data_IF_850973438533
#
_entry.id   IF_850973438533
#
_cell.length_a   1.000
_cell.length_b   1.000
_cell.length_c   1.000
_cell.angle_alpha   90.00
_cell.angle_beta   90.00
_cell.angle_gamma   90.00
#
_symmetry.space_group_name_H-M   'P 1'
#
loop_
_entity.id
_entity.type
_entity.pdbx_description
1 polymer ?
#
# COMPACT_ATOMS: atom_id res chain seq x y z
N UNK A 1 3.19 3.98 -2.46
CA UNK A 1 2.41 5.18 -2.36
C UNK A 1 2.38 6.32 -1.93
N UNK A 2 1.65 7.25 -1.89
CA UNK A 2 2.04 8.89 -1.59
C UNK A 2 1.86 9.16 0.36
N UNK A 3 3.20 9.09 0.48
CA UNK A 3 3.83 10.28 1.91
C UNK A 3 2.50 10.62 2.44
N UNK A 4 1.77 10.25 3.17
CA UNK A 4 0.52 11.30 3.90
C UNK A 4 0.63 12.08 5.24
N UNK A 5 1.65 10.98 5.88
CA UNK A 5 2.27 12.37 7.14
C UNK A 5 2.99 13.41 7.14
N UNK A 6 2.77 14.38 7.64
CA UNK A 6 3.50 15.68 7.30
C UNK A 6 5.13 15.46 7.91
N UNK A 7 6.19 16.16 7.01
CA UNK A 7 7.35 16.02 7.62
C UNK A 7 7.89 16.34 8.66
N UNK A 8 7.26 17.12 9.86
CA UNK A 8 7.14 17.34 11.27
C UNK A 8 6.44 15.84 12.08
N UNK A 9 6.26 15.21 11.68
CA UNK A 9 5.50 14.10 12.12
C UNK A 9 6.54 12.84 11.71
N UNK A 10 6.93 12.35 10.74
CA UNK A 10 8.48 12.16 10.13
C UNK A 10 9.61 12.06 10.84
N UNK A 11 10.09 13.41 11.23
CA UNK A 11 11.43 13.66 11.96
C UNK A 11 11.01 12.66 13.44
N UNK A 12 9.92 13.37 14.12
CA UNK A 12 9.20 12.74 15.14
C UNK A 12 9.38 10.97 15.53
N UNK A 13 8.74 10.26 14.39
CA UNK A 13 8.98 9.20 14.34
C UNK A 13 10.00 8.56 14.22
N UNK A 14 11.29 9.77 13.84
CA UNK A 14 12.44 9.14 12.89
C UNK A 14 12.81 8.22 12.23
N UNK A 15 11.24 8.45 11.27
CA UNK A 15 11.23 7.56 9.94
C UNK A 15 12.71 7.65 9.51
N UNK A 16 13.47 6.63 8.36
CA UNK A 16 14.14 6.68 7.44
C UNK A 16 13.50 7.59 6.50
N UNK A 17 14.47 8.42 5.35
CA UNK A 17 13.71 9.48 4.65
C UNK A 17 13.92 8.59 3.72
N UNK A 18 12.48 8.75 3.01
CA UNK A 18 12.07 7.64 1.56
C UNK A 18 13.01 7.99 0.30
N UNK A 19 13.64 6.88 -0.23
CA UNK A 19 14.55 6.65 -1.21
C UNK A 19 14.22 7.33 -2.51
N UNK A 20 14.87 8.01 -3.28
CA UNK A 20 14.35 9.09 -4.33
C UNK A 20 14.78 8.18 -5.32
N UNK A 21 14.99 6.88 -5.46
CA UNK A 21 15.45 6.39 -6.87
C UNK A 21 14.10 4.96 -6.33
N UNK A 22 12.65 5.88 -5.91
CA UNK A 22 11.44 4.90 -5.86
C UNK A 22 10.61 5.66 -6.35
N UNK A 23 9.62 5.71 -7.48
CA UNK A 23 8.90 6.56 -7.97
C UNK A 23 7.09 5.88 -7.08
N UNK A 24 6.71 7.03 -6.57
CA UNK A 24 5.55 7.08 -6.25
C UNK A 24 4.18 6.97 -7.37
N UNK A 25 4.02 5.75 -7.25
CA UNK A 25 2.78 5.17 -7.70
C UNK A 25 1.51 5.97 -7.83
N UNK A 26 0.57 6.43 -8.42
CA UNK A 26 -0.98 6.61 -8.41
C UNK A 26 -1.84 5.87 -8.68
N UNK A 27 -3.22 6.30 -8.27
CA UNK A 27 -3.86 5.13 -8.86
C UNK A 27 -4.59 4.82 -10.45
N UNK A 28 -4.26 5.90 -10.96
CA UNK A 28 -4.15 5.46 -12.94
C UNK A 28 -3.65 4.80 -13.28
N UNK A 29 -2.11 4.39 -12.54
CA UNK A 29 -1.22 3.86 -13.36
C UNK A 29 -1.37 2.62 -12.99
N UNK A 30 -2.74 1.94 -12.28
CA UNK A 30 -2.80 0.44 -12.01
C UNK A 30 -2.99 -0.49 -13.19
N UNK A 31 -3.82 0.22 -14.25
CA UNK A 31 -4.43 -0.68 -15.60
C UNK A 31 -3.69 -0.36 -15.84
N UNK A 32 -1.98 -0.12 -16.32
CA UNK A 32 -0.98 -0.33 -17.22
C UNK A 32 -0.40 -1.38 -16.41
N UNK A 33 -0.56 -1.99 -15.58
CA UNK A 33 0.20 -3.51 -15.00
C UNK A 33 -0.61 -4.95 -15.61
N UNK A 34 0.03 -5.65 -16.17
CA UNK A 34 -0.24 -6.88 -16.11
C UNK A 34 -0.91 -7.76 -15.07
N UNK A 35 -0.19 -7.67 -13.66
CA UNK A 35 -0.48 -7.91 -12.34
C UNK A 35 0.12 -7.39 -11.20
N UNK A 36 -0.34 -7.94 -10.21
CA UNK A 36 0.28 -6.94 -8.86
C UNK A 36 0.77 -8.14 -7.92
N UNK A 37 1.34 -7.28 -7.18
CA UNK A 37 2.22 -8.06 -6.09
C UNK A 37 2.30 -6.72 -5.02
N UNK A 38 1.16 -7.24 -3.99
CA UNK A 38 1.32 -5.77 -3.13
C UNK A 38 1.91 -6.07 -1.71
N UNK A 39 3.05 -5.62 -0.95
CA UNK A 39 3.70 -5.79 0.54
C UNK A 39 3.04 -4.76 1.41
N UNK A 40 2.94 -5.42 2.73
CA UNK A 40 2.13 -4.25 3.25
C UNK A 40 2.62 -4.72 5.33
N UNK A 41 3.97 -3.88 5.95
CA UNK A 41 3.85 -4.03 7.08
C UNK A 41 2.98 -3.97 8.25
N UNK A 42 2.26 -5.11 8.88
CA UNK A 42 1.40 -5.56 9.73
C UNK A 42 1.45 -3.84 10.92
N UNK A 43 0.02 -3.40 10.23
CA UNK A 43 -0.26 -2.71 11.75
C UNK A 43 -1.86 -3.12 12.29
N UNK A 44 -1.65 -3.62 13.54
CA UNK A 44 -2.40 -4.49 13.81
C UNK A 44 -3.73 -5.57 13.17
N UNK A 45 -2.66 -6.29 12.24
CA UNK A 45 -3.02 -6.89 11.22
C UNK A 45 -4.26 -6.20 10.37
N UNK A 46 -3.77 -5.15 9.35
CA UNK A 46 -4.29 -4.50 8.80
C UNK A 46 -3.17 -3.69 7.92
N UNK A 47 -3.50 -3.24 6.62
CA UNK A 47 -2.46 -2.32 5.93
C UNK A 47 -2.04 -0.99 6.78
N UNK A 48 -1.57 -0.51 6.25
CA UNK A 48 -0.74 0.75 6.83
C UNK A 48 -2.10 1.85 5.99
N UNK A 49 -2.15 2.90 6.84
CA UNK A 49 -3.12 4.06 6.56
C UNK A 49 -3.22 4.15 4.88
N UNK A 50 -1.65 4.82 4.63
CA UNK A 50 -1.63 5.12 3.30
C UNK A 50 -2.03 4.23 2.51
N UNK A 51 -2.11 3.31 2.49
CA UNK A 51 -2.23 2.59 1.54
C UNK A 51 -3.92 2.16 1.45
N UNK A 52 -5.34 2.32 2.54
CA UNK A 52 -6.15 2.57 2.41
C UNK A 52 -6.32 3.86 1.54
N UNK A 53 -5.85 5.01 2.14
CA UNK A 53 -6.16 5.77 1.24
C UNK A 53 -5.34 6.04 -0.22
N UNK A 54 -4.92 5.04 -0.75
CA UNK A 54 -4.49 4.90 -2.29
C UNK A 54 -5.44 4.17 -2.94
N UNK A 55 -6.01 2.95 -1.96
CA UNK A 55 -7.31 2.38 -2.20
C UNK A 55 -8.24 3.30 -2.54
N UNK A 56 -8.89 3.93 -1.53
CA UNK A 56 -9.58 4.53 -1.74
C UNK A 56 -10.11 6.12 -2.77
N UNK A 57 -8.56 5.86 -3.49
CA UNK A 57 -8.64 6.75 -4.75
C UNK A 57 -9.06 5.85 -6.09
N UNK A 58 -9.37 4.97 -5.70
CA UNK A 58 -9.47 3.81 -7.08
C UNK A 58 -11.06 3.96 -7.57
N UNK A 59 -12.05 5.21 -7.17
CA UNK A 59 -13.44 5.13 -7.46
C UNK A 59 -13.47 4.43 -8.63
N UNK A 60 -13.38 5.53 -9.84
CA UNK A 60 -13.39 5.72 -11.09
C UNK A 60 -13.01 4.26 -11.64
N UNK A 61 -11.44 3.90 -11.76
CA UNK A 61 -10.88 2.53 -11.54
C UNK A 61 -11.90 1.01 -11.29
N UNK A 62 -12.27 1.45 -9.96
CA UNK A 62 -13.46 0.22 -9.68
C UNK A 62 -14.59 -0.22 -10.71
N UNK A 63 -15.40 1.54 -10.40
CA UNK A 63 -16.28 1.35 -11.22
C UNK A 63 -16.38 0.95 -12.95
N UNK A 64 -15.14 1.30 -13.18
CA UNK A 64 -15.04 0.81 -14.73
C UNK A 64 -14.30 -0.55 -14.79
N UNK A 65 -14.44 -1.54 -13.53
CA UNK A 65 -13.59 -2.50 -13.49
C UNK A 65 -11.96 -2.87 -14.12
N UNK A 66 -11.66 -1.49 -14.35
CA UNK A 66 -10.41 -1.61 -15.30
C UNK A 66 -9.27 -2.78 -14.88
N UNK A 67 -9.17 -3.18 -13.42
CA UNK A 67 -8.46 -4.19 -12.83
C UNK A 67 -8.83 -5.54 -12.71
N UNK A 68 -10.27 -5.87 -13.46
CA UNK A 68 -10.74 -7.25 -13.68
C UNK A 68 -9.98 -8.13 -14.36
N UNK A 69 -9.92 -9.59 -13.57
CA UNK A 69 -9.19 -10.52 -14.42
C UNK A 69 -7.22 -10.07 -14.30
N UNK A 70 -7.02 -9.18 -14.17
CA UNK A 70 -5.68 -9.21 -13.52
C UNK A 70 -5.25 -10.39 -12.34
N UNK A 71 -4.19 -10.64 -12.32
CA UNK A 71 -3.38 -11.78 -11.26
C UNK A 71 -2.82 -10.57 -10.29
N UNK A 72 -3.61 -10.94 -8.94
CA UNK A 72 -3.15 -10.13 -7.85
C UNK A 72 -2.28 -11.04 -6.51
N UNK A 73 -0.71 -10.90 -6.30
CA UNK A 73 -0.92 -11.33 -4.98
C UNK A 73 -0.36 -10.55 -3.54
N UNK A 74 -0.35 -10.71 -1.99
CA UNK A 74 -0.23 -9.83 -1.37
C UNK A 74 1.09 -10.66 -0.31
N UNK A 75 1.71 -10.03 -0.10
CA UNK A 75 2.74 -10.69 1.22
C UNK A 75 2.98 -9.51 2.02
N UNK A 76 2.97 -10.18 4.00
CA UNK A 76 3.01 -9.44 4.69
C UNK A 76 4.14 -9.50 5.77
N UNK A 77 4.69 -8.45 6.19
CA UNK A 77 5.91 -8.35 7.15
C UNK A 77 5.10 -8.02 8.27
N UNK A 78 5.71 -8.65 9.64
CA UNK A 78 5.04 -8.20 11.05
C UNK A 78 6.47 -8.68 12.09
N UNK A 79 6.22 -7.95 13.19
CA UNK A 79 7.72 -7.92 14.18
C UNK A 79 7.64 -8.98 15.09
N UNK A 80 6.67 -10.11 15.13
CA UNK A 80 6.43 -11.08 15.68
C UNK A 80 5.65 -12.15 15.42
N UNK A 81 5.31 -13.36 15.81
CA UNK A 81 4.79 -14.30 15.28
C UNK A 81 3.01 -14.36 15.87
N UNK A 82 2.06 -14.52 15.14
CA UNK A 82 0.70 -14.15 15.75
C UNK A 82 0.32 -12.48 15.24
N UNK A 83 1.40 -11.76 14.72
CA UNK A 83 1.01 -10.01 14.92
C UNK A 83 0.10 -9.92 13.63
N UNK A 84 -0.80 -10.92 13.20
CA UNK A 84 -2.03 -10.78 12.39
C UNK A 84 -1.61 -10.84 10.62
N UNK A 85 -0.29 -12.05 10.50
CA UNK A 85 -0.44 -11.58 9.14
C UNK A 85 -1.30 -12.79 8.56
N UNK A 86 -2.18 -13.10 9.17
CA UNK A 86 -2.70 -14.18 8.42
C UNK A 86 -4.74 -13.77 8.57
N UNK A 87 -4.74 -12.48 9.44
CA UNK A 87 -6.03 -12.07 9.58
C UNK A 87 -6.29 -11.01 8.12
N UNK A 88 -5.27 -10.08 7.54
CA UNK A 88 -5.47 -9.80 6.48
C UNK A 88 -4.91 -10.04 5.30
N UNK A 89 -4.58 -11.23 5.11
CA UNK A 89 -4.20 -12.08 3.98
C UNK A 89 -5.54 -12.52 3.25
#
# INVERSE_FOLDING_TARGET
VPETLPDTVLEKMKAPPKPEDIPVIKPEQLPEADGFIFGFPSRFGMMGSQFLSFFDGMDDIWKSQKLAGKPAGIFWSTGYHGGGQENSA
#
